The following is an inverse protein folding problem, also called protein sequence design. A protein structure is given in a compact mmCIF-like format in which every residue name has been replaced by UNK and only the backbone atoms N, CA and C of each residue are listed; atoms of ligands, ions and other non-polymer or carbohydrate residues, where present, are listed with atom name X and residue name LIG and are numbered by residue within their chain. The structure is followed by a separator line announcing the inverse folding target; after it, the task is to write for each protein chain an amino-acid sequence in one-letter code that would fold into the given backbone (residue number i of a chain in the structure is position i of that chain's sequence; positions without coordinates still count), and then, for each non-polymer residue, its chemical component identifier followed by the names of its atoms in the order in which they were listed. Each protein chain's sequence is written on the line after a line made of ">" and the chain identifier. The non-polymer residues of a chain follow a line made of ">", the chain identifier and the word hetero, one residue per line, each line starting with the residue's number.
data_IF_787479272837
#
_entry.id   IF_787479272837
#
_cell.length_a   1.000
_cell.length_b   1.000
_cell.length_c   1.000
_cell.angle_alpha   90.00
_cell.angle_beta   90.00
_cell.angle_gamma   90.00
#
_symmetry.space_group_name_H-M   'P 1'
#
loop_
_entity.id
_entity.type
_entity.pdbx_description
1 polymer ?
#
# COMPACT_ATOMS: atom_id res chain seq x y z
N UNK A 1 28.73 -1.04 -3.74
CA UNK A 1 27.63 -0.61 -3.14
C UNK A 1 26.25 0.46 -3.77
N UNK A 2 27.44 1.38 -4.45
CA UNK A 2 26.61 2.50 -5.01
C UNK A 2 25.99 2.19 -6.61
N UNK A 3 26.67 1.36 -7.41
CA UNK A 3 25.94 0.68 -8.44
C UNK A 3 24.64 0.22 -8.09
N UNK A 4 24.09 -0.47 -7.44
CA UNK A 4 23.18 -1.16 -6.91
C UNK A 4 22.50 -0.46 -6.04
N UNK A 5 22.79 0.59 -5.72
CA UNK A 5 21.95 1.70 -5.28
C UNK A 5 20.98 2.25 -6.03
N UNK A 6 21.78 3.25 -6.88
CA UNK A 6 20.96 3.53 -7.96
C UNK A 6 20.27 2.38 -8.93
N UNK A 7 21.01 1.25 -9.14
CA UNK A 7 19.76 0.34 -10.03
C UNK A 7 18.31 0.30 -9.22
N UNK A 8 18.51 0.27 -7.74
CA UNK A 8 17.40 -0.23 -7.06
C UNK A 8 16.72 1.11 -6.80
N UNK A 9 16.93 2.17 -6.93
CA UNK A 9 16.27 3.89 -6.55
C UNK A 9 14.96 3.71 -7.52
N UNK A 10 15.50 3.26 -9.35
CA UNK A 10 14.93 3.62 -10.07
C UNK A 10 13.66 3.02 -10.42
N UNK A 11 13.95 1.19 -9.81
CA UNK A 11 12.67 0.66 -9.40
C UNK A 11 11.86 1.07 -8.52
N UNK A 12 12.44 1.16 -7.60
CA UNK A 12 11.88 1.32 -5.95
C UNK A 12 10.38 2.50 -6.12
N UNK A 13 11.11 3.81 -6.93
CA UNK A 13 10.15 4.63 -7.40
C UNK A 13 9.10 4.19 -8.18
N UNK A 14 9.47 3.47 -9.40
CA UNK A 14 8.20 3.12 -10.21
C UNK A 14 7.20 2.31 -9.25
N UNK A 15 7.85 1.16 -8.68
CA UNK A 15 6.73 0.07 -7.97
C UNK A 15 5.88 0.74 -6.64
N UNK A 16 6.76 2.17 -6.17
CA UNK A 16 5.56 3.03 -5.16
C UNK A 16 4.57 3.63 -6.19
N UNK A 17 5.16 4.47 -7.61
CA UNK A 17 4.13 5.33 -8.63
C UNK A 17 3.10 3.76 -8.63
N UNK A 18 3.26 2.96 -9.11
CA UNK A 18 2.14 1.96 -9.83
C UNK A 18 1.40 1.55 -8.49
N UNK A 19 1.47 0.93 -7.76
CA UNK A 19 1.30 0.34 -6.00
C UNK A 19 -0.46 1.19 -6.22
N UNK A 20 -1.31 0.74 -5.93
CA UNK A 20 -2.51 1.03 -5.40
C UNK A 20 -2.46 1.39 -3.76
N UNK A 21 -3.45 2.87 -3.77
CA UNK A 21 -3.13 3.32 -2.03
C UNK A 21 -3.28 2.56 -1.46
N UNK A 22 -4.11 1.35 -1.62
CA UNK A 22 -4.32 0.51 -0.26
C UNK A 22 -2.74 -0.99 -0.92
N UNK A 23 -2.14 -0.61 -1.91
CA UNK A 23 -1.08 -1.66 -1.66
C UNK A 23 0.02 -1.67 -0.63
N UNK A 24 0.90 -2.59 -0.38
CA UNK A 24 1.90 -2.62 0.12
C UNK A 24 3.08 -2.92 -0.60
N UNK A 25 4.28 -3.19 0.23
CA UNK A 25 5.64 -3.44 -0.57
C UNK A 25 6.48 -4.49 0.23
N UNK A 26 7.02 -5.62 -0.14
CA UNK A 26 7.82 -5.97 0.57
C UNK A 26 9.09 -6.49 -0.30
N UNK A 27 9.92 -6.15 0.38
CA UNK A 27 11.82 -6.10 0.03
C UNK A 27 12.27 -6.84 0.64
N UNK A 28 12.96 -8.31 0.07
CA UNK A 28 13.90 -8.90 0.86
C UNK A 28 14.96 -8.48 0.29
N UNK A 29 16.12 -8.36 1.06
CA UNK A 29 17.56 -8.50 0.74
C UNK A 29 18.69 -8.97 1.63
N UNK A 30 19.75 -8.70 1.10
CA UNK A 30 20.68 -9.62 1.99
C UNK A 30 21.23 -8.39 3.01
N UNK A 31 21.67 -8.71 4.29
CA UNK A 31 22.35 -7.74 5.57
C UNK A 31 23.47 -6.63 4.63
N UNK A 32 24.14 -7.06 3.71
CA UNK A 32 25.03 -6.06 3.45
C UNK A 32 24.16 -5.05 2.72
N UNK A 33 23.19 -5.39 1.94
CA UNK A 33 22.12 -4.05 1.51
C UNK A 33 20.35 -3.33 2.65
N UNK A 34 20.36 -4.13 3.29
CA UNK A 34 19.66 -4.04 4.20
C UNK A 34 19.26 -2.50 4.50
N UNK A 35 19.87 -2.28 5.34
CA UNK A 35 19.88 -0.70 5.74
C UNK A 35 19.80 0.10 5.06
N UNK A 36 20.70 0.07 3.71
CA UNK A 36 20.27 0.97 2.88
C UNK A 36 19.36 1.58 2.07
N UNK A 37 18.49 0.10 1.72
CA UNK A 37 17.38 0.07 0.82
C UNK A 37 16.25 0.38 2.14
N UNK A 38 16.36 0.22 3.53
CA UNK A 38 15.23 0.88 4.35
C UNK A 38 15.79 2.17 4.60
N UNK A 39 16.73 2.93 3.85
CA UNK A 39 16.89 4.28 4.16
C UNK A 39 16.29 5.09 2.73
N UNK A 40 16.30 4.37 1.95
CA UNK A 40 16.09 4.74 0.13
C UNK A 40 14.35 4.50 0.18
N UNK A 41 13.85 3.20 1.15
CA UNK A 41 12.36 3.00 1.10
C UNK A 41 11.63 4.39 2.06
N UNK A 42 12.03 4.36 3.18
CA UNK A 42 11.66 5.59 4.00
C UNK A 42 11.70 7.17 3.37
N UNK A 43 12.73 7.15 2.20
CA UNK A 43 12.88 8.36 1.55
C UNK A 43 11.77 8.25 0.30
N UNK A 44 11.32 7.02 -0.09
CA UNK A 44 10.40 7.29 -0.98
C UNK A 44 8.74 6.84 -0.38
N UNK A 45 8.60 6.18 0.71
CA UNK A 45 7.39 5.55 0.63
C UNK A 45 7.27 7.07 2.19
N UNK A 46 8.38 7.56 2.70
CA UNK A 46 8.19 7.79 3.89
C UNK A 46 8.10 7.27 5.40
N UNK A 47 8.71 7.62 6.47
CA UNK A 47 9.19 6.63 7.59
C UNK A 47 7.59 6.03 8.68
N UNK A 48 6.73 7.02 8.25
CA UNK A 48 5.82 6.33 8.51
C UNK A 48 4.70 5.32 8.26
N UNK A 49 5.40 4.98 7.06
CA UNK A 49 4.44 3.78 6.27
C UNK A 49 5.87 2.83 6.25
N UNK A 50 6.78 2.72 7.21
CA UNK A 50 7.30 1.16 7.45
C UNK A 50 6.36 0.68 8.43
N UNK A 51 5.85 -0.62 8.09
CA UNK A 51 5.19 -0.90 8.85
C UNK A 51 6.09 -2.26 9.98
N UNK A 52 6.77 -3.18 9.34
CA UNK A 52 7.49 -4.28 10.00
C UNK A 52 8.58 -4.44 9.27
N UNK A 53 9.92 -5.04 10.26
CA UNK A 53 10.84 -5.88 9.52
C UNK A 53 10.73 -7.16 10.23
N UNK A 54 10.28 -7.29 8.93
CA UNK A 54 9.98 -9.43 8.93
C UNK A 54 11.56 -10.24 9.13
N UNK A 55 11.85 -10.74 10.44
CA UNK A 55 12.44 -11.99 10.32
C UNK A 55 12.08 -13.44 10.14
N UNK A 56 12.43 -13.61 8.75
CA UNK A 56 12.32 -15.16 8.48
C UNK A 56 13.74 -16.00 9.00
N UNK A 57 13.36 -16.99 9.97
CA UNK A 57 14.48 -17.47 10.52
C UNK A 57 14.17 -19.10 9.94
N UNK A 58 15.41 -19.80 9.84
CA UNK A 58 15.25 -20.93 9.32
C UNK A 58 16.75 -21.57 9.62
N UNK A 59 16.81 -23.11 9.68
CA UNK A 59 17.79 -24.07 10.22
C UNK A 59 18.59 -24.16 8.77
N UNK A 60 19.49 -24.07 9.11
CA UNK A 60 20.89 -24.48 8.45
C UNK A 60 22.52 -25.14 8.80
N UNK A 61 23.07 -25.82 7.87
CA UNK A 61 24.73 -26.72 8.60
C UNK A 61 25.83 -25.57 8.66
N UNK A 62 25.72 -24.26 8.41
CA UNK A 62 27.24 -23.54 7.65
C UNK A 62 27.17 -23.37 9.31
N UNK A 63 28.80 -23.17 9.72
CA UNK A 63 29.06 -22.92 11.11
C UNK A 63 30.38 -22.17 10.88
N UNK A 64 30.40 -20.88 10.90
CA UNK A 64 31.04 -19.69 11.06
C UNK A 64 31.98 -19.80 12.18
N UNK A 65 33.21 -19.85 11.76
CA UNK A 65 34.22 -19.85 12.95
C UNK A 65 34.46 -18.36 14.18
N UNK A 66 34.59 -17.55 12.90
CA UNK A 66 34.62 -15.59 13.75
C UNK A 66 33.09 -15.15 13.86
N UNK A 67 32.46 -16.05 13.89
CA UNK A 67 30.85 -15.34 13.77
C UNK A 67 29.22 -15.95 14.67
N UNK A 68 28.58 -15.80 14.51
CA UNK A 68 27.21 -16.07 15.05
C UNK A 68 26.76 -17.24 13.45
N UNK A 69 26.21 -18.11 13.97
CA UNK A 69 25.43 -18.69 13.10
C UNK A 69 24.20 -17.64 12.85
N UNK A 70 24.44 -17.33 11.25
CA UNK A 70 23.36 -16.78 10.73
C UNK A 70 22.41 -17.75 10.16
N UNK A 71 20.99 -17.29 10.07
CA UNK A 71 19.72 -18.18 10.38
C UNK A 71 18.82 -17.58 10.45
N UNK A 72 18.92 -16.14 9.59
CA UNK A 72 17.88 -15.74 9.60
C UNK A 72 17.97 -14.59 8.27
N UNK A 73 17.07 -14.59 7.44
CA UNK A 73 17.15 -13.29 6.44
C UNK A 73 15.94 -12.08 6.93
N UNK A 74 15.84 -10.83 6.36
CA UNK A 74 15.33 -10.19 6.64
C UNK A 74 14.56 -9.57 5.43
N UNK A 75 13.19 -9.16 6.22
CA UNK A 75 11.96 -9.11 5.16
C UNK A 75 11.38 -7.19 5.53
N UNK A 76 11.61 -6.23 4.54
CA UNK A 76 11.10 -4.78 4.83
C UNK A 76 9.37 -4.91 3.95
N UNK A 77 8.64 -4.41 5.22
CA UNK A 77 7.25 -4.35 4.73
C UNK A 77 6.97 -2.94 5.09
N UNK A 78 6.44 -2.22 3.77
CA UNK A 78 5.81 -0.81 3.37
C UNK A 78 4.74 -0.84 3.40
N UNK A 79 3.56 -0.02 3.78
CA UNK A 79 2.12 0.36 2.93
C UNK A 79 2.30 1.13 2.15
N UNK A 80 1.60 1.44 1.23
CA UNK A 80 1.54 2.91 0.35
C UNK A 80 1.12 4.14 1.29
N UNK A 81 0.18 4.28 2.29
CA UNK A 81 -1.11 4.67 2.98
C UNK A 81 -1.13 3.92 4.18
N UNK A 82 -1.40 4.78 5.36
CA UNK A 82 -2.18 4.40 6.57
C UNK A 82 -3.27 3.18 6.02
N UNK A 83 -3.67 2.91 5.19
CA UNK A 83 -5.55 2.95 5.04
C UNK A 83 -4.82 1.45 3.91
N UNK A 84 -3.63 0.73 3.92
CA UNK A 84 -3.16 0.04 3.52
C UNK A 84 -4.42 -1.41 3.70
N UNK A 85 -4.40 -2.27 2.45
CA UNK A 85 -5.30 -3.59 3.09
C UNK A 85 -4.48 -4.23 4.03
N UNK A 86 -4.63 -5.10 5.27
CA UNK A 86 -4.22 -6.06 5.45
C UNK A 86 -5.25 -7.03 6.26
N UNK A 87 -4.77 -8.00 5.56
CA UNK A 87 -5.97 -9.13 6.28
C UNK A 87 -5.80 -9.75 7.27
N UNK A 88 -7.06 -9.67 8.49
CA UNK A 88 -7.24 -10.32 9.65
C UNK A 88 -7.03 -11.62 9.63
N UNK A 89 -7.32 -12.24 8.74
CA UNK A 89 -7.10 -13.87 8.32
C UNK A 89 -6.33 -14.39 7.58
N UNK A 90 -5.41 -13.51 6.83
CA UNK A 90 -4.20 -14.12 6.59
C UNK A 90 -2.82 -13.64 7.11
N UNK A 91 -3.88 -13.29 8.24
CA UNK A 91 -2.08 -12.94 9.24
C UNK A 91 -2.69 -13.32 10.60
N UNK A 92 -3.27 -14.04 10.77
CA UNK A 92 -3.21 -14.85 11.79
C UNK A 92 -2.64 -16.60 11.30
N UNK A 93 -2.31 -16.93 12.96
CA UNK A 93 -2.27 -18.52 12.77
C UNK A 93 -2.50 -19.21 13.71
N UNK A 94 -2.57 -20.55 14.52
CA UNK A 94 -3.24 -21.17 15.15
C UNK A 94 -2.19 -20.62 16.66
N UNK A 95 -3.26 -20.85 17.72
CA UNK A 95 -2.57 -19.73 19.16
C UNK A 95 -1.55 -20.82 19.25
N UNK A 96 -0.34 -20.48 19.65
CA UNK A 96 1.19 -21.45 20.31
C UNK A 96 0.24 -21.69 21.52
N UNK A 97 1.22 -23.21 21.88
CA UNK A 97 0.78 -23.60 23.19
C UNK A 97 1.78 -22.75 23.99
N UNK A 98 2.94 -21.96 24.34
CA UNK A 98 2.82 -21.14 24.83
C UNK A 98 1.90 -19.66 25.13
N UNK A 99 0.92 -19.08 24.41
CA UNK A 99 0.28 -18.31 24.30
C UNK A 99 -1.56 -19.44 25.74
N UNK A 100 -1.51 -20.72 25.05
CA UNK A 100 -2.61 -21.16 24.95
C UNK A 100 -1.96 -21.75 27.36
N UNK A 101 -0.70 -21.88 27.01
CA UNK A 101 -0.30 -22.13 28.77
C UNK A 101 -0.75 -21.07 29.80
N UNK A 102 -1.07 -19.95 29.12
CA UNK A 102 -1.61 -18.74 30.00
C UNK A 102 -2.76 -18.39 30.40
N UNK A 103 -3.95 -19.23 29.60
CA UNK A 103 -5.36 -19.63 30.18
C UNK A 103 -5.21 -20.99 30.99
N UNK A 104 -5.11 -19.71 32.37
CA UNK A 104 -4.86 -21.61 33.38
C UNK A 104 -6.20 -21.92 34.24
N UNK A 105 -7.50 -20.86 33.79
CA UNK A 105 -8.67 -20.74 35.12
C UNK A 105 -9.63 -21.47 33.30
N UNK A 106 -10.53 -22.20 34.17
CA UNK A 106 -12.07 -22.46 33.54
C UNK A 106 -13.03 -22.60 33.86
N UNK A 107 -14.17 -22.49 33.49
CA UNK A 107 -15.62 -22.34 33.61
C UNK A 107 -16.55 -22.70 32.08
N UNK A 108 -17.17 -23.14 32.45
CA UNK A 108 -18.59 -23.59 31.41
C UNK A 108 -18.30 -23.34 30.14
N UNK A 109 -17.95 -21.90 30.00
CA UNK A 109 -17.27 -21.26 28.89
C UNK A 109 -15.88 -21.67 27.99
N UNK A 110 -15.28 -22.19 28.88
CA UNK A 110 -13.93 -22.72 28.52
C UNK A 110 -12.87 -22.22 29.28
N UNK A 111 -11.44 -22.10 29.06
CA UNK A 111 -10.39 -21.62 29.40
C UNK A 111 -10.24 -20.05 29.65
N UNK A 112 -10.03 -19.48 30.41
CA UNK A 112 -9.50 -18.09 30.34
C UNK A 112 -8.23 -17.57 30.91
N UNK A 113 -8.21 -16.76 30.98
CA UNK A 113 -7.36 -15.35 31.69
C UNK A 113 -7.62 -14.45 32.32
N UNK A 114 -7.12 -14.30 33.44
CA UNK A 114 -7.36 -12.58 33.67
C UNK A 114 -6.84 -11.45 33.38
N UNK A 115 -7.56 -10.57 32.61
CA UNK A 115 -6.44 -9.37 32.23
C UNK A 115 -6.77 -7.80 33.03
N UNK A 116 -5.66 -7.94 34.07
CA UNK A 116 -5.95 -6.51 35.00
C UNK A 116 -5.63 -5.14 34.10
N UNK A 117 -6.76 -4.40 34.00
CA UNK A 117 -6.59 -3.28 33.72
C UNK A 117 -5.74 -2.34 34.62
N UNK A 118 -5.45 -0.75 34.02
CA UNK A 118 -4.70 -0.20 34.81
C UNK A 118 -5.30 0.57 35.47
N UNK A 119 -6.88 0.88 35.92
CA UNK A 119 -7.91 1.32 36.12
C UNK A 119 -8.05 0.33 37.48
N UNK A 120 -7.80 -1.11 37.51
CA UNK A 120 -7.85 -1.94 38.51
C UNK A 120 -9.05 -2.85 38.44
N UNK A 121 -9.67 -2.50 37.21
CA UNK A 121 -10.65 -3.63 36.82
C UNK A 121 -10.00 -4.95 35.88
N UNK A 122 -10.73 -6.08 36.47
CA UNK A 122 -10.28 -7.60 35.66
C UNK A 122 -11.32 -7.71 34.65
N UNK A 123 -10.21 -7.71 33.18
CA UNK A 123 -11.15 -8.94 32.39
C UNK A 123 -11.32 -10.38 31.66
N UNK A 124 -11.92 -11.22 32.15
CA UNK A 124 -12.12 -12.34 31.33
C UNK A 124 -11.71 -11.82 30.19
N UNK A 125 -10.68 -12.94 29.40
CA UNK A 125 -10.54 -13.10 28.54
C UNK A 125 -10.30 -14.60 27.82
N UNK A 126 -11.29 -15.64 27.44
CA UNK A 126 -11.40 -16.60 26.71
C UNK A 126 -10.13 -16.96 25.95
N UNK A 127 -9.93 -18.18 26.04
CA UNK A 127 -9.01 -18.79 24.96
C UNK A 127 -9.49 -18.59 23.69
N UNK A 128 -8.76 -18.23 22.30
CA UNK A 128 -9.18 -17.90 20.97
C UNK A 128 -8.43 -19.36 20.11
N UNK A 129 -9.33 -19.15 19.16
CA UNK A 129 -8.41 -20.52 18.26
C UNK A 129 -6.98 -19.56 18.00
N UNK A 130 -6.94 -18.74 17.12
CA UNK A 130 -6.23 -17.91 16.54
C UNK A 130 -5.81 -16.56 17.29
N UNK A 131 -4.41 -16.35 17.14
CA UNK A 131 -3.94 -15.16 17.35
C UNK A 131 -3.30 -15.01 16.28
N UNK A 132 -2.75 -13.13 16.11
CA UNK A 132 -2.21 -12.24 15.19
C UNK A 132 -0.56 -13.21 14.79
N UNK A 133 -0.45 -13.27 13.59
CA UNK A 133 1.39 -13.57 13.67
C UNK A 133 2.44 -12.53 13.88
N UNK A 134 3.43 -13.12 14.50
CA UNK A 134 4.44 -12.29 14.52
C UNK A 134 5.22 -12.06 13.91
N UNK A 135 6.56 -10.96 13.52
CA UNK A 135 6.98 -10.29 12.31
C UNK A 135 8.64 -11.47 12.46
N UNK A 136 8.11 -12.23 13.13
CA UNK A 136 9.36 -13.45 13.21
C UNK A 136 8.65 -15.00 12.58
N UNK A 137 9.53 -15.13 11.59
CA UNK A 137 8.90 -16.46 10.73
C UNK A 137 9.49 -17.66 10.83
N UNK A 138 9.19 -18.51 11.49
CA UNK A 138 10.07 -19.79 11.44
C UNK A 138 9.21 -20.48 10.31
N UNK A 139 10.18 -20.25 8.99
CA UNK A 139 9.81 -21.30 7.84
C UNK A 139 10.66 -22.16 7.23
N UNK A 140 10.84 -23.49 6.94
CA UNK A 140 12.36 -23.84 6.54
C UNK A 140 12.49 -23.02 5.19
N UNK A 141 13.63 -23.26 4.78
CA UNK A 141 14.53 -23.34 3.74
C UNK A 141 14.07 -24.17 2.30
N UNK A 142 14.29 -24.63 1.80
CA UNK A 142 14.32 -25.46 0.62
C UNK A 142 15.01 -26.58 0.34
N UNK A 143 14.53 -27.94 0.55
CA UNK A 143 15.90 -28.88 0.63
C UNK A 143 15.95 -29.66 -0.86
N UNK A 144 17.53 -30.23 -1.15
CA UNK A 144 17.36 -30.59 -2.78
C UNK A 144 16.24 -31.60 -3.03
N UNK A 145 15.97 -32.30 -2.07
CA UNK A 145 14.82 -33.42 -2.35
C UNK A 145 13.31 -32.82 -2.42
N UNK A 146 13.49 -31.63 -2.22
CA UNK A 146 11.76 -30.66 -2.08
C UNK A 146 11.03 -30.90 -3.17
N UNK A 147 10.01 -31.27 -2.85
CA UNK A 147 8.43 -31.56 -4.34
C UNK A 147 8.58 -29.82 -4.99
N UNK A 148 9.23 -28.80 -4.15
CA UNK A 148 8.86 -27.42 -5.26
C UNK A 148 9.77 -27.02 -5.37
N UNK A 149 11.40 -28.08 -5.56
CA UNK A 149 12.43 -27.66 -5.96
C UNK A 149 12.51 -27.63 -7.23
N UNK A 150 12.74 -26.49 -7.77
CA UNK A 150 12.95 -26.07 -9.51
C UNK A 150 14.01 -26.47 -10.09
N UNK A 151 15.22 -26.26 -9.22
CA UNK A 151 16.50 -25.85 -10.03
C UNK A 151 16.66 -24.73 -9.91
N UNK A 152 16.76 -23.67 -9.33
CA UNK A 152 16.73 -21.98 -9.07
C UNK A 152 17.95 -22.22 -7.93
N UNK A 153 18.98 -21.46 -7.88
CA UNK A 153 19.63 -21.53 -6.11
C UNK A 153 19.23 -20.76 -5.20
N UNK A 154 18.66 -19.91 -5.86
CA UNK A 154 17.84 -18.92 -4.54
C UNK A 154 16.39 -18.80 -4.58
N UNK A 155 15.85 -19.99 -4.79
CA UNK A 155 14.66 -20.27 -4.81
C UNK A 155 14.28 -20.10 -3.45
N UNK A 156 12.75 -19.36 -3.02
CA UNK A 156 12.35 -19.09 -1.86
C UNK A 156 11.34 -20.68 -1.99
N UNK A 157 11.23 -20.78 -0.60
CA UNK A 157 10.21 -21.63 0.02
C UNK A 157 8.77 -20.89 -0.73
N UNK A 158 7.33 -21.68 -1.33
CA UNK A 158 5.92 -21.09 -1.23
C UNK A 158 5.36 -20.67 -0.30
N UNK A 159 5.48 -21.51 0.87
CA UNK A 159 5.09 -21.11 2.17
C UNK A 159 5.43 -19.30 2.19
N UNK A 160 6.24 -19.01 2.42
CA UNK A 160 6.54 -17.54 3.10
C UNK A 160 5.81 -16.71 1.66
N UNK A 161 6.06 -16.76 0.97
CA UNK A 161 5.57 -15.77 -0.11
C UNK A 161 3.99 -15.86 -0.25
N UNK A 162 2.65 -17.14 0.40
CA UNK A 162 2.29 -17.38 -0.11
C UNK A 162 1.60 -16.71 1.35
N UNK A 163 2.35 -16.54 2.36
CA UNK A 163 1.75 -15.84 3.57
C UNK A 163 1.72 -14.26 3.54
N UNK A 164 2.56 -13.86 2.92
CA UNK A 164 2.79 -12.69 2.57
C UNK A 164 1.55 -11.81 1.49
N UNK A 165 1.41 -12.85 0.35
CA UNK A 165 0.44 -12.37 -0.67
C UNK A 165 -0.98 -12.16 -0.11
N UNK A 166 -1.16 -13.68 1.02
CA UNK A 166 -2.55 -13.87 2.06
C UNK A 166 -2.57 -12.49 2.71
N UNK A 167 -1.85 -12.46 3.42
CA UNK A 167 -2.05 -11.07 4.15
C UNK A 167 -1.86 -9.56 3.84
N UNK A 168 -1.84 -9.67 2.46
CA UNK A 168 -1.70 -8.41 2.26
C UNK A 168 -2.37 -7.84 0.63
N UNK A 169 -2.74 -8.77 0.37
CA UNK A 169 -4.28 -8.94 -1.38
C UNK A 169 -5.32 -9.69 -0.65
N UNK A 170 -6.50 -8.96 -1.63
CA UNK A 170 -7.64 -9.85 -1.81
C UNK A 170 -7.66 -10.73 -2.78
N UNK A 171 -8.61 -11.30 -2.83
CA UNK A 171 -8.65 -12.09 -4.34
C UNK A 171 -8.97 -11.63 -5.48
N UNK A 172 -8.60 -11.78 -6.80
CA UNK A 172 -8.60 -10.84 -7.67
C UNK A 172 -7.54 -8.92 -7.65
N UNK A 173 -6.60 -9.04 -6.66
CA UNK A 173 -5.94 -8.12 -6.91
C UNK A 173 -4.89 -8.34 -7.36
N UNK A 174 -3.79 -7.30 -7.75
CA UNK A 174 -2.47 -7.61 -8.96
C UNK A 174 -1.49 -8.02 -7.50
N UNK A 175 -0.26 -8.62 -7.97
CA UNK A 175 0.40 -9.01 -7.21
C UNK A 175 1.97 -8.67 -8.45
N UNK A 176 3.02 -7.89 -8.23
CA UNK A 176 3.94 -7.71 -8.95
C UNK A 176 5.49 -8.68 -8.25
N UNK A 177 6.05 -9.00 -9.03
CA UNK A 177 7.37 -9.32 -8.70
C UNK A 177 8.38 -9.28 -10.41
N UNK A 178 8.88 -8.45 -9.86
CA UNK A 178 9.70 -7.46 -11.01
C UNK A 178 11.21 -8.28 -10.84
N UNK A 179 11.21 -9.43 -9.74
CA UNK A 179 12.42 -10.01 -9.72
C UNK A 179 12.24 -10.91 -9.33
N UNK A 180 10.95 -12.00 -10.61
CA UNK A 180 10.15 -12.93 -10.09
C UNK A 180 11.63 -14.68 -10.17
N UNK A 181 12.60 -14.41 -10.85
CA UNK A 181 13.38 -15.47 -10.93
C UNK A 181 12.50 -16.49 -11.13
N UNK A 182 12.32 -17.83 -10.47
CA UNK A 182 11.42 -18.64 -10.37
C UNK A 182 10.27 -18.84 -10.13
N UNK A 183 9.60 -17.27 -10.28
CA UNK A 183 8.17 -17.35 -10.20
C UNK A 183 7.34 -17.73 -8.85
N UNK A 184 8.33 -18.18 -7.72
CA UNK A 184 7.38 -18.37 -6.49
C UNK A 184 6.54 -17.13 -6.30
N UNK A 185 6.48 -15.88 -5.71
CA UNK A 185 5.36 -15.25 -5.96
C UNK A 185 4.35 -14.92 -6.54
N UNK A 186 4.61 -15.36 -8.39
CA UNK A 186 3.09 -15.59 -9.34
C UNK A 186 2.52 -16.95 -9.08
N UNK A 187 3.58 -18.38 -8.48
CA UNK A 187 2.78 -19.38 -8.40
C UNK A 187 1.63 -19.27 -6.85
N UNK A 188 2.33 -18.46 -5.92
CA UNK A 188 1.23 -17.98 -5.06
C UNK A 188 0.58 -17.00 -4.96
N UNK A 189 0.37 -16.45 -5.35
CA UNK A 189 -0.50 -15.57 -5.97
C UNK A 189 -1.90 -15.98 -6.81
N UNK A 190 -1.13 -16.84 -7.60
CA UNK A 190 -2.19 -17.78 -9.05
C UNK A 190 -3.37 -18.80 -7.62
N UNK A 191 -2.29 -19.58 -6.92
CA UNK A 191 -3.49 -20.40 -6.21
C UNK A 191 -3.86 -19.79 -5.26
N UNK A 192 -3.72 -18.42 -4.40
CA UNK A 192 -4.28 -17.71 -3.88
C UNK A 192 -5.60 -17.12 -4.70
N UNK A 193 -5.81 -17.21 -6.16
CA UNK A 193 -6.42 -16.90 -7.17
C UNK A 193 -6.64 -14.96 -6.93
N UNK A 194 -5.13 -14.81 -7.14
CA UNK A 194 -4.75 -13.16 -7.46
C UNK A 194 -4.32 -13.02 -8.77
N UNK A 195 -4.45 -11.97 -9.54
CA UNK A 195 -3.98 -11.70 -10.91
C UNK A 195 -2.04 -11.39 -10.79
N UNK A 196 -1.51 -11.52 -11.27
CA UNK A 196 0.03 -10.98 -11.40
C UNK A 196 0.66 -11.03 -12.58
N UNK A 197 1.93 -10.51 -12.27
CA UNK A 197 3.07 -9.96 -13.04
C UNK A 197 4.03 -10.55 -12.30
N UNK A 198 5.12 -11.40 -13.17
CA UNK A 198 6.28 -11.56 -13.32
C UNK A 198 7.75 -10.90 -14.69
N UNK A 199 8.63 -10.69 -14.05
CA UNK A 199 9.35 -9.69 -14.75
C UNK A 199 10.78 -10.59 -14.24
N UNK A 200 11.25 -11.01 -15.04
CA UNK A 200 13.18 -11.68 -14.91
C UNK A 200 14.02 -11.16 -16.16
N UNK A 201 14.90 -10.36 -16.11
CA UNK A 201 16.41 -10.58 -17.10
C UNK A 201 16.93 -11.87 -17.65
N UNK A 202 16.74 -12.94 -16.55
CA UNK A 202 17.94 -14.05 -17.02
C UNK A 202 17.20 -15.16 -18.02
N UNK A 203 17.77 -15.27 -19.08
CA UNK A 203 17.16 -16.27 -19.70
C UNK A 203 16.87 -17.61 -19.63
N UNK A 204 17.28 -17.56 -18.56
CA UNK A 204 17.18 -19.11 -17.37
C UNK A 204 15.45 -18.65 -16.55
N UNK A 205 14.75 -18.06 -16.55
CA UNK A 205 13.86 -17.59 -16.18
C UNK A 205 12.60 -18.49 -16.85
N UNK A 206 12.54 -17.59 -18.40
CA UNK A 206 11.94 -18.08 -19.18
C UNK A 206 11.50 -19.76 -19.23
N UNK A 207 12.43 -20.55 -19.55
CA UNK A 207 12.03 -21.90 -19.17
C UNK A 207 11.38 -22.85 -17.92
N UNK A 208 12.29 -21.75 -16.93
CA UNK A 208 11.75 -22.23 -15.27
C UNK A 208 10.57 -22.00 -15.14
N UNK A 209 10.39 -20.78 -15.36
CA UNK A 209 8.67 -19.97 -15.14
C UNK A 209 7.46 -20.56 -15.65
N UNK A 210 8.29 -21.15 -17.27
CA UNK A 210 6.60 -21.59 -18.55
C UNK A 210 6.50 -23.27 -17.49
N UNK A 211 7.84 -23.95 -17.72
CA UNK A 211 7.60 -25.23 -16.83
C UNK A 211 6.72 -25.12 -15.51
N UNK A 212 6.76 -24.24 -14.68
CA UNK A 212 6.53 -24.55 -13.12
C UNK A 212 5.53 -24.17 -13.34
N UNK A 213 4.82 -22.77 -13.87
CA UNK A 213 3.20 -22.43 -13.33
C UNK A 213 2.42 -23.45 -14.74
N UNK A 214 3.07 -24.11 -15.76
CA UNK A 214 2.24 -25.58 -16.44
C UNK A 214 2.27 -26.48 -15.00
N UNK A 215 2.87 -27.39 -14.60
CA UNK A 215 2.76 -27.81 -13.33
C UNK A 215 2.53 -27.48 -12.41
N UNK A 216 2.61 -26.77 -11.39
CA UNK A 216 2.04 -26.33 -10.17
C UNK A 216 0.54 -25.26 -10.03
N UNK A 217 -0.11 -24.84 -10.73
CA UNK A 217 -1.11 -24.17 -11.57
C UNK A 217 -2.33 -24.66 -12.32
N UNK A 218 -2.13 -25.68 -12.88
CA UNK A 218 -2.97 -26.19 -14.26
C UNK A 218 -3.69 -27.50 -13.80
N UNK A 219 -4.77 -26.78 -13.75
CA UNK A 219 -6.04 -28.12 -13.95
C UNK A 219 -7.27 -27.95 -15.40
N UNK A 220 -7.01 -26.55 -15.28
CA UNK A 220 -8.49 -25.56 -16.27
C UNK A 220 -8.32 -24.70 -17.58
N UNK A 221 -7.51 -24.60 -17.88
CA UNK A 221 -7.38 -23.14 -18.21
C UNK A 221 -5.95 -23.32 -19.57
N UNK A 222 -6.28 -23.38 -20.77
CA UNK A 222 -5.08 -23.61 -21.90
C UNK A 222 -4.07 -22.16 -21.75
N UNK A 223 -2.76 -22.10 -21.78
CA UNK A 223 -1.98 -20.57 -21.97
C UNK A 223 -2.38 -20.60 -23.70
N UNK A 224 -3.23 -19.57 -23.99
CA UNK A 224 -3.23 -19.70 -25.54
C UNK A 224 -1.44 -19.03 -25.95
N UNK A 225 -1.01 -19.30 -26.97
CA UNK A 225 0.58 -19.24 -26.90
C UNK A 225 0.74 -17.96 -27.50
N UNK A 226 -0.07 -16.37 -27.42
CA UNK A 226 -0.15 -15.42 -27.61
C UNK A 226 1.70 -14.97 -26.37
N UNK A 227 2.60 -15.44 -26.77
CA UNK A 227 4.19 -15.51 -26.45
C UNK A 227 4.43 -14.18 -27.49
N UNK A 228 4.61 -12.68 -27.02
CA UNK A 228 4.57 -11.74 -28.14
C UNK A 228 6.35 -11.88 -27.32
N UNK A 229 7.02 -12.03 -28.36
CA UNK A 229 8.65 -12.08 -28.81
C UNK A 229 9.25 -10.70 -29.09
N UNK A 230 9.18 -9.55 -27.92
CA UNK A 230 9.67 -8.49 -27.97
C UNK A 230 11.15 -8.64 -27.98
N UNK A 231 11.76 -8.30 -29.22
CA UNK A 231 13.49 -7.81 -28.68
C UNK A 231 13.56 -6.42 -28.11
N UNK A 232 13.11 -5.51 -28.44
CA UNK A 232 12.90 -4.10 -28.32
C UNK A 232 12.19 -3.83 -26.57
N UNK A 233 12.73 -3.07 -25.80
CA UNK A 233 12.15 -3.07 -24.61
C UNK A 233 10.85 -2.08 -25.16
N UNK A 234 10.13 -2.69 -24.53
CA UNK A 234 8.72 -2.21 -24.51
C UNK A 234 8.31 -0.77 -24.33
N UNK A 235 7.88 -0.11 -25.07
CA UNK A 235 7.45 1.42 -25.82
C UNK A 235 6.70 1.81 -24.86
N UNK A 236 6.39 3.06 -24.01
CA UNK A 236 5.11 3.14 -23.42
C UNK A 236 3.90 3.25 -23.96
N UNK A 237 3.82 3.27 -25.57
CA UNK A 237 2.97 2.92 -26.66
C UNK A 237 2.71 1.38 -26.24
N UNK A 238 3.03 0.43 -26.11
CA UNK A 238 2.81 -1.04 -26.39
C UNK A 238 1.92 -1.19 -25.73
N UNK A 239 1.40 -1.03 -24.56
CA UNK A 239 0.89 -1.76 -23.25
C UNK A 239 -0.61 -1.45 -23.79
N UNK A 240 -1.26 -0.45 -24.77
CA UNK A 240 -2.25 0.01 -25.14
C UNK A 240 -3.45 -0.95 -25.53
N UNK A 241 -2.53 -2.26 -25.77
CA UNK A 241 -3.54 -3.40 -27.00
C UNK A 241 -3.49 -4.29 -26.57
N UNK A 242 -2.50 -4.27 -25.29
CA UNK A 242 -2.58 -5.86 -24.82
C UNK A 242 -3.18 -5.71 -23.38
N UNK A 243 -3.50 -4.83 -22.98
CA UNK A 243 -4.27 -4.65 -21.43
C UNK A 243 -5.72 -5.81 -22.14
N UNK A 244 -6.11 -6.75 -21.28
CA UNK A 244 -7.27 -7.35 -21.46
C UNK A 244 -8.55 -5.96 -21.21
N UNK A 245 -10.00 -6.40 -21.72
CA UNK A 245 -10.64 -5.56 -21.42
C UNK A 245 -10.56 -4.93 -20.61
N UNK A 246 -10.64 -3.42 -19.95
CA UNK A 246 -10.49 -3.10 -18.79
C UNK A 246 -11.29 -3.97 -17.63
N UNK A 247 -10.76 -4.88 -16.89
CA UNK A 247 -11.33 -5.48 -15.71
C UNK A 247 -12.13 -4.26 -15.01
N UNK A 248 -13.61 -4.90 -15.25
CA UNK A 248 -14.87 -4.22 -14.43
C UNK A 248 -14.15 -4.76 -12.96
N UNK A 249 -13.69 -4.13 -11.89
CA UNK A 249 -13.78 -4.79 -10.75
C UNK A 249 -15.05 -5.01 -10.36
N UNK A 250 -15.19 -6.19 -9.20
CA UNK A 250 -16.72 -6.58 -9.23
C UNK A 250 -16.79 -5.40 -8.27
N UNK A 251 -17.91 -4.56 -8.02
CA UNK A 251 -18.74 -3.72 -6.93
C UNK A 251 -17.87 -4.22 -5.96
N UNK A 252 -16.88 -3.88 -5.23
CA UNK A 252 -16.48 -4.16 -3.86
C UNK A 252 -17.55 -4.81 -2.92
N UNK A 253 -17.55 -5.91 -2.57
CA UNK A 253 -18.13 -6.64 -1.32
C UNK A 253 -18.89 -5.36 -0.44
N UNK A 254 -20.27 -5.37 -0.36
CA UNK A 254 -21.06 -3.79 0.44
C UNK A 254 -20.49 -4.45 1.89
N UNK A 255 -19.19 -3.70 2.05
CA UNK A 255 -19.11 -3.66 3.99
C UNK A 255 -20.12 -3.35 4.00
N UNK A 256 -20.21 -4.19 5.26
CA UNK A 256 -21.87 -3.69 6.26
C UNK A 256 -21.43 -2.30 6.77
N UNK A 257 -22.02 -1.08 5.86
CA UNK A 257 -21.75 0.60 6.30
C UNK A 257 -22.99 -0.09 7.41
N UNK A 258 -22.42 0.34 8.76
CA UNK A 258 -23.79 0.25 10.08
C UNK A 258 -24.33 1.14 9.06
N UNK A 259 -25.74 1.29 9.24
CA UNK A 259 -26.78 1.93 8.41
C UNK A 259 -26.40 3.32 8.54
N UNK A 260 -26.29 4.09 7.81
CA UNK A 260 -26.06 5.67 7.80
C UNK A 260 -27.37 5.98 7.35
N UNK A 261 -28.44 6.40 8.47
CA UNK A 261 -29.77 7.18 8.21
C UNK A 261 -29.36 8.10 7.65
N UNK A 262 -30.36 8.04 6.02
CA UNK A 262 -30.36 9.14 5.34
C UNK A 262 -31.11 10.06 5.98
N UNK A 263 -30.94 11.08 6.20
CA UNK A 263 -31.70 12.24 6.60
C UNK A 263 -32.56 12.55 5.24
N UNK A 264 -33.86 12.38 5.52
CA UNK A 264 -34.92 12.31 3.95
C UNK A 264 -35.01 14.21 3.94
N UNK A 265 -34.41 14.42 2.73
CA UNK A 265 -35.18 15.70 2.11
C UNK A 265 -34.06 16.63 1.93
N UNK A 266 -32.86 16.16 1.90
CA UNK A 266 -31.78 16.97 1.55
C UNK A 266 -31.15 16.79 -0.11
N UNK A 267 -31.25 17.86 -0.54
CA UNK A 267 -31.22 18.31 -1.95
C UNK A 267 -29.55 17.47 -2.39
N UNK A 268 -29.78 16.20 -3.71
CA UNK A 268 -28.96 15.87 -4.33
C UNK A 268 -28.35 16.62 -5.64
N UNK A 269 -27.46 17.44 -5.09
CA UNK A 269 -26.22 18.08 -5.96
C UNK A 269 -25.52 17.26 -7.06
N UNK A 270 -25.22 17.36 -8.15
CA UNK A 270 -24.41 16.97 -8.95
C UNK A 270 -22.91 17.60 -8.68
N UNK A 271 -21.77 17.06 -9.00
CA UNK A 271 -20.49 17.72 -8.54
C UNK A 271 -20.12 19.07 -9.21
N UNK A 272 -21.05 19.56 -10.42
CA UNK A 272 -20.69 20.75 -10.66
C UNK A 272 -21.97 21.52 -10.52
N UNK A 273 -22.84 21.19 -9.98
CA UNK A 273 -24.39 21.95 -9.18
C UNK A 273 -23.79 22.02 -8.16
N UNK A 274 -23.15 21.08 -7.52
CA UNK A 274 -22.62 21.18 -5.94
C UNK A 274 -21.31 22.68 -5.99
N UNK A 275 -20.46 22.83 -6.83
CA UNK A 275 -19.81 23.87 -7.36
C UNK A 275 -20.37 25.38 -7.28
N UNK A 276 -21.33 25.18 -8.37
CA UNK A 276 -22.26 26.38 -8.38
C UNK A 276 -22.88 26.91 -7.08
N UNK A 277 -23.40 25.59 -6.40
CA UNK A 277 -23.82 26.04 -5.03
C UNK A 277 -23.10 26.43 -4.34
N UNK A 278 -21.77 25.99 -4.12
CA UNK A 278 -20.79 26.64 -3.15
C UNK A 278 -20.52 28.00 -3.97
N UNK A 279 -20.10 28.55 -5.15
CA UNK A 279 -19.94 29.20 -5.58
C UNK A 279 -20.99 30.49 -4.91
N UNK A 280 -22.56 30.43 -5.47
CA UNK A 280 -23.08 31.23 -5.00
C UNK A 280 -23.55 31.65 -3.34
N UNK A 281 -22.57 30.36 -2.79
CA UNK A 281 -22.68 30.60 -1.17
C UNK A 281 -21.43 31.57 -0.67
N UNK A 282 -20.63 31.28 -1.24
CA UNK A 282 -19.19 31.60 -0.66
C UNK A 282 -18.65 32.45 -1.33
N UNK A 283 -18.79 32.55 -2.75
CA UNK A 283 -17.91 33.34 -4.06
C UNK A 283 -17.59 32.59 -4.71
N UNK A 284 -17.01 32.78 -5.72
CA UNK A 284 -16.62 32.08 -6.90
C UNK A 284 -15.04 32.79 -6.66
N UNK A 285 -14.53 31.60 -5.43
CA UNK A 285 -12.78 32.53 -5.18
C UNK A 285 -12.40 31.28 -4.60
N UNK A 286 -10.61 31.29 -4.52
CA UNK A 286 -10.59 30.28 -3.65
C UNK A 286 -10.52 31.10 -2.12
N UNK A 287 -11.34 29.58 -1.39
CA UNK A 287 -11.70 30.33 0.19
C UNK A 287 -10.32 29.66 0.80
N UNK A 288 -9.24 29.29 -0.15
CA UNK A 288 -7.91 29.27 1.16
C UNK A 288 -7.28 30.13 0.89
N UNK A 289 -6.45 30.76 -0.45
CA UNK A 289 -5.87 31.93 -0.69
C UNK A 289 -6.73 33.20 -1.20
N UNK A 290 -8.13 33.30 -1.40
CA UNK A 290 -8.81 34.24 -1.88
C UNK A 290 -8.63 34.59 -3.16
N UNK A 291 -7.71 33.68 -3.90
CA UNK A 291 -7.85 33.93 -5.51
C UNK A 291 -8.97 33.98 -6.64
N UNK A 292 -9.28 34.66 -6.68
CA UNK A 292 -10.30 34.84 -7.98
C UNK A 292 -9.80 34.02 -9.14
N UNK A 293 -10.38 32.83 -10.20
CA UNK A 293 -10.09 32.06 -11.02
C UNK A 293 -10.09 32.79 -12.30
N UNK A 294 -9.18 32.89 -13.08
CA UNK A 294 -8.86 33.57 -14.44
C UNK A 294 -10.38 33.43 -15.19
N UNK A 295 -10.80 34.46 -16.30
CA UNK A 295 -11.52 33.84 -17.27
C UNK A 295 -11.00 33.52 -18.15
N UNK A 296 -11.02 32.36 -18.51
CA UNK A 296 -10.75 31.17 -20.11
C UNK A 296 -11.88 31.41 -20.41
N UNK A 297 -11.57 31.50 -22.16
CA UNK A 297 -12.86 31.12 -23.09
C UNK A 297 -13.12 29.63 -23.44
N UNK A 298 -14.36 30.13 -23.69
CA UNK A 298 -14.74 28.48 -24.50
C UNK A 298 -16.22 27.23 -23.43
N UNK A 299 -16.44 27.75 -22.17
CA UNK A 299 -17.22 27.40 -21.58
C UNK A 299 -18.34 27.89 -20.41
N UNK A 300 -19.24 27.76 -20.36
CA UNK A 300 -20.62 28.47 -19.75
C UNK A 300 -19.69 28.21 -18.40
N UNK A 301 -19.19 29.18 -17.50
CA UNK A 301 -18.68 29.11 -15.85
C UNK A 301 -17.71 28.56 -15.46
N UNK A 302 -16.68 28.85 -16.79
CA UNK A 302 -15.16 27.96 -17.01
C UNK A 302 -14.34 28.52 -15.62
N UNK A 303 -14.38 29.77 -15.06
CA UNK A 303 -13.78 30.30 -13.71
C UNK A 303 -14.11 29.13 -12.47
N UNK A 304 -15.64 28.62 -12.57
CA UNK A 304 -15.76 27.88 -11.22
C UNK A 304 -14.99 26.20 -11.99
N UNK A 305 -14.82 25.42 -12.96
CA UNK A 305 -14.00 24.70 -13.45
C UNK A 305 -12.58 24.31 -12.70
N UNK A 306 -11.72 25.70 -12.62
CA UNK A 306 -10.54 26.07 -12.08
C UNK A 306 -10.37 25.55 -10.48
N UNK A 307 -11.86 25.98 -9.76
CA UNK A 307 -12.32 25.37 -8.64
C UNK A 307 -12.82 24.22 -8.00
N UNK A 308 -11.82 23.67 -7.28
CA UNK A 308 -11.88 22.12 -6.66
C UNK A 308 -12.97 22.18 -5.68
N UNK A 309 -14.22 21.10 -5.52
CA UNK A 309 -14.43 20.96 -3.82
C UNK A 309 -13.35 20.10 -3.17
N UNK A 310 -12.84 20.61 -1.82
CA UNK A 310 -12.78 19.69 -0.72
C UNK A 310 -13.54 20.27 0.54
N UNK A 311 -12.73 19.52 1.43
CA UNK A 311 -13.73 19.60 2.95
C UNK A 311 -13.08 20.66 3.66
N UNK A 312 -13.74 21.57 4.67
CA UNK A 312 -13.52 22.50 5.37
C UNK A 312 -12.84 21.27 6.46
N UNK A 313 -13.25 20.87 7.13
CA UNK A 313 -12.84 19.29 7.88
C UNK A 313 -12.02 18.52 7.03
N UNK A 314 -11.06 17.54 7.72
CA UNK A 314 -10.96 16.48 6.92
C UNK A 314 -11.47 15.76 7.31
N UNK A 315 -11.59 14.73 7.08
CA UNK A 315 -12.70 13.26 7.55
C UNK A 315 -12.00 12.30 8.09
N UNK A 316 -10.88 13.07 8.78
CA UNK A 316 -10.11 12.36 9.98
C UNK A 316 -10.13 13.38 11.16
N UNK A 317 -10.67 14.26 11.19
CA UNK A 317 -11.45 15.09 11.88
C UNK A 317 -12.65 15.25 12.35
N UNK A 318 -13.44 14.42 11.78
CA UNK A 318 -14.97 13.91 11.86
C UNK A 318 -15.60 14.86 10.77
N UNK A 319 -14.85 15.21 9.59
CA UNK A 319 -15.43 15.95 8.97
C UNK A 319 -16.64 15.03 8.10
N UNK A 320 -17.47 15.59 7.62
CA UNK A 320 -19.02 14.45 6.61
C UNK A 320 -18.73 15.67 5.41
N UNK A 321 -19.96 14.24 5.10
CA UNK A 321 -19.96 14.92 3.38
C UNK A 321 -21.15 15.78 3.30
N UNK A 322 -21.55 16.77 4.26
CA UNK A 322 -22.54 17.56 4.46
C UNK A 322 -22.06 19.26 3.70
N UNK A 323 -22.76 19.90 3.29
CA UNK A 323 -23.03 20.99 2.24
C UNK A 323 -21.62 22.06 3.30
N UNK A 324 -22.60 22.31 4.04
CA UNK A 324 -21.69 22.86 5.45
C UNK A 324 -20.33 22.75 5.74
N UNK A 325 -19.64 20.89 5.04
CA UNK A 325 -18.20 21.22 5.54
C UNK A 325 -17.68 21.26 4.25
N UNK A 326 -18.64 21.64 2.97
CA UNK A 326 -17.50 21.22 1.37
C UNK A 326 -17.23 23.40 1.11
N UNK A 327 -16.24 23.19 0.57
CA UNK A 327 -15.19 24.85 0.11
C UNK A 327 -14.64 24.64 -0.62
N UNK A 328 -14.38 25.97 -1.88
CA UNK A 328 -13.65 25.83 -3.25
C UNK A 328 -12.40 26.37 -3.07
N UNK A 329 -11.22 25.44 -3.81
CA UNK A 329 -10.17 25.62 -3.54
C UNK A 329 -9.68 25.34 -5.04
N UNK A 330 -8.29 26.18 -5.25
CA UNK A 330 -7.72 26.58 -6.21
C UNK A 330 -6.64 25.48 -6.31
N UNK A 331 -5.98 24.41 -7.33
CA UNK A 331 -5.06 23.47 -7.54
C UNK A 331 -4.12 23.38 -6.76
N UNK A 332 -3.35 24.65 -6.48
CA UNK A 332 -2.23 24.91 -5.19
C UNK A 332 -2.30 24.85 -3.40
N UNK A 333 -3.81 25.43 -3.73
CA UNK A 333 -4.30 25.22 -2.04
C UNK A 333 -4.98 23.83 -2.01
N UNK A 334 -5.87 23.70 -2.75
CA UNK A 334 -6.05 22.13 -2.87
C UNK A 334 -5.48 20.72 -2.29
N UNK A 335 -4.50 21.08 -3.38
CA UNK A 335 -3.19 20.72 -2.79
C UNK A 335 -2.09 20.29 -1.52
N UNK A 336 -1.92 21.27 -1.25
CA UNK A 336 -1.52 21.61 0.18
C UNK A 336 -2.20 21.63 1.15
N UNK A 337 -3.31 21.69 1.10
CA UNK A 337 -3.95 20.92 2.61
C UNK A 337 -4.57 19.60 2.88
N UNK A 338 -5.09 19.11 1.27
CA UNK A 338 -4.68 17.61 1.37
C UNK A 338 -5.66 17.06 2.31
N UNK A 339 -5.67 15.72 2.72
CA UNK A 339 -6.75 15.47 3.59
C UNK A 339 -6.14 15.54 5.25
N UNK A 340 -5.12 16.61 5.25
CA UNK A 340 -4.72 17.01 6.56
C UNK A 340 -4.95 17.88 7.41
N UNK A 341 -4.83 18.89 6.74
CA UNK A 341 -5.51 20.20 7.49
C UNK A 341 -6.96 20.72 7.08
N UNK A 342 -7.07 21.29 8.11
CA UNK A 342 -8.70 22.16 8.36
C UNK A 342 -8.41 23.35 7.44
N UNK A 343 -9.41 24.32 6.81
CA UNK A 343 -9.14 24.99 5.87
C UNK A 343 -8.77 26.47 6.66
N UNK A 344 -8.82 26.57 8.15
CA UNK A 344 -8.67 27.41 9.02
C UNK A 344 -6.59 27.45 9.29
N UNK A 345 -6.36 26.31 8.68
CA UNK A 345 -4.85 25.88 9.45
C UNK A 345 -4.12 26.21 8.51
N UNK A 346 -4.86 25.38 6.80
CA UNK A 346 -4.37 26.62 5.21
C UNK A 346 -4.29 27.68 5.35
N UNK A 347 -5.32 28.79 5.77
CA UNK A 347 -5.56 30.27 5.55
C UNK A 347 -4.52 30.27 6.46
N UNK A 348 -4.21 30.17 7.92
CA UNK A 348 -3.05 30.48 8.48
C UNK A 348 -1.67 30.72 7.64
N UNK A 349 -1.42 29.49 7.25
CA UNK A 349 0.08 28.96 6.49
C UNK A 349 -0.12 29.92 5.25
N UNK A 350 -0.93 29.39 4.46
CA UNK A 350 -0.73 30.98 3.20
C UNK A 350 -0.67 32.34 3.71
N UNK A 351 -1.06 32.87 4.83
CA UNK A 351 -1.07 34.04 5.44
C UNK A 351 0.90 34.45 5.82
N UNK A 352 1.12 33.15 6.36
CA UNK A 352 2.57 33.10 6.63
C UNK A 352 4.04 32.96 5.12
N UNK A 353 3.37 32.27 4.67
CA UNK A 353 4.14 32.34 3.36
C UNK A 353 3.64 34.06 2.43
N UNK A 354 2.95 34.17 2.54
CA UNK A 354 2.68 35.42 2.26
C UNK A 354 3.31 36.84 2.24
N UNK A 355 3.49 37.08 4.05
CA UNK A 355 3.92 37.29 4.73
C UNK A 355 5.93 37.24 4.63
N UNK A 356 6.39 36.40 4.49
CA UNK A 356 7.70 36.14 4.10
C UNK A 356 7.89 36.42 2.45
N UNK A 357 7.26 36.00 1.72
CA UNK A 357 7.50 36.75 0.67
C UNK A 357 7.05 38.15 0.56
N UNK A 358 6.58 38.85 1.06
CA UNK A 358 6.38 40.37 0.85
C UNK A 358 8.13 41.15 1.73
N UNK A 359 8.08 40.51 2.91
CA UNK A 359 9.42 40.35 3.41
C UNK A 359 10.68 40.13 2.84
N UNK A 360 10.67 39.29 2.24
CA UNK A 360 11.83 39.03 1.40
C UNK A 360 11.92 40.06 0.14
N UNK A 361 11.05 40.51 -1.01
CA UNK A 361 10.62 41.58 -1.67
C UNK A 361 11.11 42.71 -1.25
N UNK A 362 10.59 43.58 0.12
CA UNK A 362 11.39 44.47 1.35
C UNK A 362 12.65 44.36 1.20
N UNK A 363 13.23 43.09 1.48
CA UNK A 363 14.65 43.14 1.10
C UNK A 363 15.64 43.18 0.08
N UNK A 364 14.81 42.72 -0.81
CA UNK A 364 15.82 43.02 -1.75
C UNK A 364 14.92 44.29 -2.74
N UNK A 365 14.14 45.06 -2.48
CA UNK A 365 13.95 46.38 -3.02
C UNK A 365 15.23 46.95 -1.72
N UNK A 366 15.90 46.81 -0.67
CA UNK A 366 16.80 47.72 0.61
C UNK A 366 18.28 47.39 -0.18
N UNK A 367 18.76 45.99 -0.82
CA UNK A 367 19.54 46.01 -1.08
C UNK A 367 20.08 46.32 -3.07
N UNK A 368 18.77 46.95 -3.62
CA UNK A 368 19.08 47.44 -4.52
C UNK A 368 19.16 49.05 -4.34
N UNK A 369 19.26 49.29 -3.96
CA UNK A 369 18.87 50.89 -3.27
C UNK A 369 20.35 51.21 -2.79
#
# INVERSE_FOLDING_TARGET
>A
MAAFLAFMSVRLIEMHRILKPTGSLYLHCDPTANSYLRLMLDAIFGVKQFRNEIVWSYQGTGQPKNAFKRKHDTILFYAKSPNAYFSDEGSSEPISDFSKSKYTKEDEKGRYKDIRHPDGSIHRQYIRSHQRMRDVWDIPIINAMAKERVGWTTQKPLRLYSRIVKASSNEGDMVLDPFCGCATTCVAAEQLDRQWVGIDQSPKAKTIVKNRLENEVRKSMAWSEQVTISHDAPRRTDVRGLLPPTFSLPPAPKSRRRGRRKQSGAPTYDRNEMRVHLALRDGACCQGCGMTPPTMPGSLSPELEYLDIDHIKPRADAGGDNEKNLCLLCPPCNRRKAHIWTLAQLRQANQRTKKMLDKSKLKKSLENV
#
